data_IF_856851726004
#
_entry.id   IF_856851726004
#
_cell.length_a   1.000
_cell.length_b   1.000
_cell.length_c   1.000
_cell.angle_alpha   90.00
_cell.angle_beta   90.00
_cell.angle_gamma   90.00
#
_symmetry.space_group_name_H-M   'P 1'
#
loop_
_entity.id
_entity.type
_entity.pdbx_description
1 polymer ?
#
# COMPACT_ATOMS: atom_id res chain seq x y z
N UNK A 1 3.15 4.10 13.62
CA UNK A 1 2.51 4.93 12.20
C UNK A 1 3.24 3.22 11.51
N UNK A 2 3.72 2.25 12.36
CA UNK A 2 4.71 0.89 11.88
C UNK A 2 3.13 0.34 11.59
N UNK A 3 3.32 -0.75 10.14
CA UNK A 3 2.54 -1.57 10.04
C UNK A 3 3.08 -3.30 10.29
N UNK A 4 1.98 -4.13 10.35
CA UNK A 4 2.46 -5.00 11.19
C UNK A 4 2.34 -6.48 10.05
N UNK A 5 1.56 -6.03 8.85
CA UNK A 5 1.26 -6.94 7.73
C UNK A 5 2.37 -7.26 6.30
N UNK A 6 2.93 -8.30 6.96
CA UNK A 6 3.96 -9.17 5.65
C UNK A 6 3.45 -9.02 4.04
N UNK A 7 2.17 -8.65 4.01
CA UNK A 7 1.58 -8.78 2.91
C UNK A 7 1.75 -7.43 1.64
N UNK A 8 2.81 -7.60 0.61
CA UNK A 8 3.19 -6.75 -0.31
C UNK A 8 1.64 -6.52 -0.99
N UNK A 9 0.99 -5.05 -0.89
CA UNK A 9 -0.07 -4.87 -1.28
C UNK A 9 -0.12 -4.64 -3.09
N UNK A 10 -1.11 -5.16 -4.05
CA UNK A 10 -1.29 -5.19 -4.85
C UNK A 10 -2.21 -4.38 -5.60
N UNK A 11 -2.37 -3.43 -5.04
CA UNK A 11 -4.10 -2.17 -5.58
C UNK A 11 -2.85 -0.71 -5.70
N UNK A 12 -2.34 -0.61 -7.10
CA UNK A 12 -1.74 0.75 -8.04
C UNK A 12 -2.35 1.97 -7.86
N UNK A 13 -3.52 2.26 -7.24
CA UNK A 13 -4.04 3.73 -6.69
C UNK A 13 -4.18 3.74 -5.51
N UNK A 14 -3.55 4.34 -4.95
CA UNK A 14 -3.25 4.56 -3.59
C UNK A 14 -4.97 5.54 -3.19
N UNK A 15 -4.68 6.69 -3.72
CA UNK A 15 -6.44 7.17 -3.77
C UNK A 15 -7.78 6.52 -3.62
N UNK A 16 -7.73 5.25 -4.38
CA UNK A 16 -8.86 4.16 -4.28
C UNK A 16 -8.80 3.88 -2.97
N UNK A 17 -7.69 3.48 -2.62
CA UNK A 17 -7.24 2.49 -1.18
C UNK A 17 -7.69 3.13 -0.07
N UNK A 18 -7.56 5.10 -0.31
CA UNK A 18 -8.18 5.80 0.74
C UNK A 18 -9.66 5.72 0.45
N UNK A 19 -9.68 5.85 -0.91
CA UNK A 19 -11.50 6.52 -1.09
C UNK A 19 -12.29 5.15 -0.34
N UNK A 20 -11.72 4.18 -0.26
CA UNK A 20 -12.37 2.97 0.21
C UNK A 20 -12.83 2.87 1.69
N UNK A 21 -12.03 3.42 2.41
CA UNK A 21 -12.41 4.19 3.59
C UNK A 21 -13.55 4.43 4.06
N UNK A 22 -13.96 5.83 3.22
CA UNK A 22 -15.10 6.76 3.12
C UNK A 22 -16.08 5.92 2.66
N UNK A 23 -16.61 4.40 1.85
CA UNK A 23 -17.41 3.96 1.71
C UNK A 23 -17.78 3.05 2.80
N UNK A 24 -16.66 2.51 3.26
CA UNK A 24 -17.04 1.25 4.48
C UNK A 24 -17.31 2.39 6.11
N UNK A 25 -17.24 3.65 5.80
CA UNK A 25 -17.89 4.50 6.96
C UNK A 25 -19.12 5.21 6.42
N UNK A 26 -19.58 5.19 5.27
CA UNK A 26 -20.94 5.25 4.71
C UNK A 26 -21.69 4.06 5.04
N UNK A 27 -21.36 2.80 5.67
CA UNK A 27 -21.51 1.80 5.42
C UNK A 27 -21.62 0.46 4.23
N UNK A 28 -20.81 0.83 3.30
CA UNK A 28 -20.71 -0.03 1.77
C UNK A 28 -19.32 -0.99 2.23
N UNK A 29 -19.57 -1.78 3.04
CA UNK A 29 -18.48 -2.39 3.74
C UNK A 29 -18.28 -4.11 2.97
N UNK A 30 -19.05 -4.26 2.47
CA UNK A 30 -18.61 -5.64 1.93
C UNK A 30 -17.95 -5.88 0.25
N UNK A 31 -16.84 -6.74 -0.25
CA UNK A 31 -16.24 -6.80 -1.06
C UNK A 31 -17.23 -6.29 -2.04
N UNK A 32 -18.47 -7.17 -2.43
CA UNK A 32 -19.33 -7.06 -3.72
C UNK A 32 -19.93 -5.72 -3.65
N UNK A 33 -19.92 -4.74 -2.37
CA UNK A 33 -20.61 -3.44 -2.60
C UNK A 33 -19.48 -2.26 -3.36
N UNK A 34 -18.24 -2.62 -2.50
CA UNK A 34 -16.64 -1.93 -3.12
C UNK A 34 -16.34 -2.12 -4.82
N UNK A 35 -16.72 -3.25 -4.93
CA UNK A 35 -16.74 -3.89 -6.47
C UNK A 35 -17.67 -3.07 -7.46
N UNK A 36 -18.83 -2.89 -6.77
CA UNK A 36 -20.04 -2.33 -7.75
C UNK A 36 -19.34 -0.59 -7.74
N UNK A 37 -19.33 0.08 -6.61
CA UNK A 37 -18.79 1.21 -6.21
C UNK A 37 -17.57 1.35 -7.95
N UNK A 38 -16.72 0.98 -7.83
CA UNK A 38 -15.16 0.87 -8.15
C UNK A 38 -15.14 0.94 -9.39
N UNK A 39 -16.33 0.08 -10.01
CA UNK A 39 -16.31 -0.99 -11.11
C UNK A 39 -15.44 -2.13 -11.19
N UNK A 40 -15.05 -2.71 -10.14
CA UNK A 40 -13.62 -3.43 -9.73
C UNK A 40 -14.33 -5.07 -10.27
N UNK A 41 -13.58 -5.68 -10.50
CA UNK A 41 -13.45 -7.18 -10.51
C UNK A 41 -13.76 -7.75 -8.76
N UNK A 42 -14.23 -8.84 -8.24
CA UNK A 42 -14.62 -9.09 -7.10
C UNK A 42 -12.75 -9.41 -6.58
N UNK A 43 -12.23 -9.96 -7.19
CA UNK A 43 -11.29 -9.75 -6.90
C UNK A 43 -9.90 -8.44 -6.56
N UNK A 44 -10.04 -8.04 -7.33
CA UNK A 44 -9.94 -6.15 -7.33
C UNK A 44 -10.25 -5.73 -6.16
N UNK A 45 -11.54 -5.61 -5.48
CA UNK A 45 -11.73 -5.43 -4.59
C UNK A 45 -11.48 -6.31 -3.40
N UNK A 46 -11.37 -7.29 -3.61
CA UNK A 46 -10.46 -7.81 -2.58
C UNK A 46 -8.79 -7.31 -2.33
N UNK A 47 -7.93 -7.04 -3.32
CA UNK A 47 -6.65 -6.36 -3.37
C UNK A 47 -6.52 -4.82 -2.59
N UNK A 48 -7.81 -4.44 -3.26
CA UNK A 48 -7.85 -3.27 -2.22
C UNK A 48 -8.05 -2.50 -0.95
N UNK A 49 -9.06 -4.14 -0.06
CA UNK A 49 -8.95 -4.20 0.60
C UNK A 49 -7.91 -4.77 1.73
N UNK A 50 -6.77 -5.57 0.59
CA UNK A 50 -5.87 -6.19 1.11
C UNK A 50 -4.69 -5.23 1.86
N UNK A 51 -4.99 -3.91 0.53
CA UNK A 51 -4.35 -2.95 0.45
C UNK A 51 -4.10 -2.39 1.73
N UNK A 52 -5.43 -1.28 2.19
CA UNK A 52 -6.10 -0.99 3.59
C UNK A 52 -5.28 -1.58 4.51
N UNK A 53 -5.60 -3.25 4.38
CA UNK A 53 -5.50 -3.76 5.39
C UNK A 53 -3.55 -3.78 5.95
N UNK A 54 -3.30 -3.73 4.78
CA UNK A 54 -1.45 -3.22 4.88
C UNK A 54 -1.57 -2.19 5.61
N UNK A 55 -1.80 -1.31 5.38
CA UNK A 55 -1.76 -0.12 6.26
C UNK A 55 -2.25 0.12 7.81
N UNK A 56 -2.88 -0.97 7.89
CA UNK A 56 -3.36 -0.89 9.21
C UNK A 56 -4.57 -0.30 9.51
N UNK A 57 -5.79 0.02 8.33
CA UNK A 57 -6.65 1.33 8.15
C UNK A 57 -7.91 0.76 8.79
N UNK A 58 -7.94 -0.77 7.88
CA UNK A 58 -9.35 -1.56 8.11
C UNK A 58 -8.65 -3.02 8.29
N UNK A 59 -9.67 -3.92 9.13
CA UNK A 59 -10.10 -5.64 9.40
C UNK A 59 -10.34 -5.85 8.43
N UNK A 60 -11.15 -7.18 8.57
CA UNK A 60 -11.61 -7.88 7.93
C UNK A 60 -12.11 -9.52 8.40
N UNK A 61 -13.91 -9.04 8.87
CA UNK A 61 -14.22 -10.56 9.29
C UNK A 61 -15.37 -11.00 8.49
N UNK A 62 -15.29 -12.16 8.26
CA UNK A 62 -16.51 -12.66 7.32
C UNK A 62 -17.15 -12.11 6.21
N UNK A 63 -16.09 -11.38 5.31
CA UNK A 63 -15.86 -11.10 4.53
C UNK A 63 -16.55 -9.51 4.38
N UNK A 64 -16.68 -8.58 5.59
CA UNK A 64 -17.06 -7.44 5.77
C UNK A 64 -15.77 -6.37 6.18
N UNK A 65 -15.71 -5.97 5.82
CA UNK A 65 -14.22 -4.89 6.26
C UNK A 65 -14.98 -3.71 7.46
N UNK A 66 -14.24 -3.64 8.39
CA UNK A 66 -14.45 -2.86 9.65
C UNK A 66 -12.98 -1.78 10.09
N UNK A 67 -13.52 -0.38 9.91
CA UNK A 67 -12.72 0.19 10.33
C UNK A 67 -11.56 -0.01 11.38
N UNK A 68 -10.46 0.19 11.61
CA UNK A 68 -9.56 0.30 12.63
C UNK A 68 -9.96 1.70 13.45
N UNK A 69 -9.22 1.78 14.57
CA UNK A 69 -9.51 3.02 15.13
C UNK A 69 -8.48 3.74 14.01
N UNK A 70 -7.19 3.41 14.20
CA UNK A 70 -6.54 4.49 12.97
C UNK A 70 -7.55 4.24 11.62
N UNK A 71 -7.91 3.55 11.20
CA UNK A 71 -9.21 4.17 9.74
C UNK A 71 -9.77 5.05 10.20
N UNK A 72 -10.32 5.38 11.30
CA UNK A 72 -11.42 6.06 11.98
C UNK A 72 -10.73 7.50 12.43
N UNK A 73 -9.48 7.35 12.75
CA UNK A 73 -8.57 8.62 13.16
C UNK A 73 -8.42 9.37 11.59
N UNK A 74 -8.25 8.73 10.65
CA UNK A 74 -7.94 9.14 9.00
C UNK A 74 -9.10 9.43 8.61
N UNK A 75 -10.56 8.93 9.31
CA UNK A 75 -11.45 9.16 8.74
C UNK A 75 -12.11 10.86 8.92
N UNK A 76 -11.71 10.64 10.42
CA UNK A 76 -11.97 12.29 10.72
C UNK A 76 -10.73 13.58 10.34
N UNK A 77 -9.81 13.28 10.21
CA UNK A 77 -8.79 14.49 9.91
C UNK A 77 -9.49 15.10 8.94
N UNK A 78 -8.79 16.44 8.36
CA UNK A 78 -9.51 17.38 7.26
C UNK A 78 -8.29 16.52 6.02
N UNK A 79 -8.95 16.60 5.21
CA UNK A 79 -7.79 16.39 3.76
C UNK A 79 -6.75 16.43 3.86
N UNK A 80 -5.69 17.97 3.99
CA UNK A 80 -4.34 17.89 4.33
C UNK A 80 -3.48 16.84 5.21
N UNK A 81 -4.47 16.54 6.62
CA UNK A 81 -3.88 15.64 7.83
C UNK A 81 -4.08 14.75 6.64
N UNK A 82 -5.02 13.90 6.16
CA UNK A 82 -5.50 12.66 5.48
C UNK A 82 -4.37 12.04 4.53
N UNK A 83 -3.33 13.21 3.67
CA UNK A 83 -2.79 13.06 2.61
C UNK A 83 -1.36 12.94 3.57
N UNK A 84 -0.99 13.28 4.74
CA UNK A 84 0.18 13.14 5.39
C UNK A 84 0.06 12.01 6.32
N UNK A 85 -1.01 11.80 6.19
CA UNK A 85 -1.43 10.58 7.40
C UNK A 85 -0.47 9.73 6.55
N UNK A 86 -1.36 9.20 5.47
CA UNK A 86 -1.42 8.43 4.06
C UNK A 86 0.16 8.12 3.85
N UNK A 87 1.07 9.15 3.67
CA UNK A 87 2.40 9.29 3.32
C UNK A 87 2.77 8.58 4.92
N UNK A 88 2.44 8.59 6.27
CA UNK A 88 3.66 8.20 7.19
C UNK A 88 3.20 6.66 7.00
N UNK A 89 2.06 6.14 6.76
CA UNK A 89 2.04 4.85 6.65
C UNK A 89 2.56 4.28 5.88
N UNK A 90 2.32 4.84 4.58
CA UNK A 90 3.29 4.14 3.70
C UNK A 90 4.78 3.92 3.79
N UNK A 91 5.66 5.18 3.88
CA UNK A 91 7.27 5.16 4.29
C UNK A 91 7.57 4.86 5.42
N UNK A 92 6.36 4.22 6.30
CA UNK A 92 7.03 3.31 7.41
C UNK A 92 6.50 2.09 7.14
N UNK A 93 5.66 1.95 6.23
CA UNK A 93 5.71 0.53 6.07
C UNK A 93 6.91 -0.63 5.31
N UNK A 94 6.96 -1.93 5.76
CA UNK A 94 8.08 -2.65 5.65
C UNK A 94 8.83 -2.41 4.37
N UNK A 95 7.97 -2.55 3.26
CA UNK A 95 9.00 -2.05 1.97
C UNK A 95 9.83 -0.95 2.03
N UNK A 96 8.74 -0.09 2.32
CA UNK A 96 9.11 1.04 2.33
C UNK A 96 10.58 1.84 3.18
N UNK A 97 10.39 1.21 4.09
CA UNK A 97 11.61 1.58 4.92
C UNK A 97 12.77 0.59 4.42
N UNK A 98 12.72 -0.77 4.08
CA UNK A 98 13.78 -1.17 3.58
C UNK A 98 14.40 -0.61 2.28
N UNK A 99 13.57 0.02 1.03
CA UNK A 99 13.60 0.88 0.09
C UNK A 99 14.33 2.04 0.50
N UNK A 100 14.11 2.57 1.87
CA UNK A 100 14.90 3.91 2.09
C UNK A 100 16.11 3.65 2.50
N UNK A 101 16.13 2.21 3.40
CA UNK A 101 16.86 1.67 4.11
C UNK A 101 18.78 1.45 2.84
N UNK A 102 17.91 0.75 1.44
CA UNK A 102 18.77 1.01 0.30
C UNK A 102 19.12 2.19 -0.28
N UNK A 103 18.29 2.88 -0.64
CA UNK A 103 18.56 4.21 -1.03
C UNK A 103 19.84 5.16 -0.25
N UNK A 104 19.58 5.01 1.23
CA UNK A 104 20.60 5.75 2.18
C UNK A 104 21.79 4.87 2.08
N UNK A 105 21.81 4.04 2.03
CA UNK A 105 23.47 2.75 1.55
C UNK A 105 23.81 2.80 0.56
N UNK A 106 23.15 2.99 -0.68
CA UNK A 106 23.91 2.86 -1.87
C UNK A 106 23.55 4.12 -2.87
N UNK A 107 22.89 5.28 -2.11
CA UNK A 107 22.39 6.81 -2.70
C UNK A 107 21.16 6.67 -3.45
N UNK A 108 20.75 5.17 -4.12
CA UNK A 108 19.59 5.16 -4.92
C UNK A 108 19.40 3.58 -4.55
N UNK A 109 17.92 3.12 -4.70
CA UNK A 109 17.65 1.86 -4.92
C UNK A 109 16.81 1.97 -6.89
N UNK A 110 17.06 0.65 -7.53
CA UNK A 110 16.22 0.60 -8.52
C UNK A 110 15.23 -0.29 -8.59
N UNK A 111 14.22 -0.14 -9.89
CA UNK A 111 13.13 -1.40 -9.77
C UNK A 111 13.84 -3.00 -9.71
N UNK A 112 14.94 -3.19 -9.62
CA UNK A 112 15.23 -4.74 -9.58
C UNK A 112 15.50 -4.69 -7.97
N UNK A 113 15.54 -3.24 -7.30
CA UNK A 113 16.16 -3.65 -5.95
C UNK A 113 14.53 -3.67 -5.41
N UNK A 114 13.47 -2.76 -5.50
CA UNK A 114 11.98 -3.33 -5.47
C UNK A 114 11.70 -4.58 -5.77
N UNK A 115 11.76 -5.38 -6.71
CA UNK A 115 11.53 -6.66 -6.88
C UNK A 115 12.36 -7.53 -5.77
N UNK A 116 13.69 -7.03 -5.59
CA UNK A 116 14.28 -8.04 -3.78
C UNK A 116 13.58 -7.82 -2.52
N UNK A 117 13.18 -6.88 -2.29
CA UNK A 117 12.10 -6.12 -1.43
C UNK A 117 11.40 -6.98 -1.53
N UNK A 118 10.86 -6.95 -2.40
CA UNK A 118 8.89 -8.12 -2.29
C UNK A 118 9.21 -9.53 -2.15
N UNK A 119 10.51 -10.18 -3.35
CA UNK A 119 10.76 -11.27 -2.54
C UNK A 119 11.36 -11.27 -1.01
N UNK A 120 11.39 -10.68 -0.20
CA UNK A 120 11.58 -11.10 1.04
C UNK A 120 10.63 -11.68 1.42
N UNK A 121 9.38 -11.48 1.28
CA UNK A 121 7.99 -11.54 1.80
C UNK A 121 7.63 -12.74 1.92
N UNK A 122 7.79 -13.65 3.18
CA UNK A 122 7.67 -15.03 3.36
C UNK A 122 6.04 -15.40 3.84
N UNK A 123 5.83 -16.93 4.03
CA UNK A 123 4.51 -17.40 4.38
C UNK A 123 5.19 -17.40 5.81
N UNK A 124 3.93 -18.27 6.58
CA UNK A 124 4.14 -18.45 8.43
C UNK A 124 5.64 -19.96 8.12
N UNK A 125 5.44 -20.44 7.12
CA UNK A 125 6.10 -22.04 7.21
C UNK A 125 7.55 -21.26 6.78
N UNK A 126 8.20 -19.98 6.47
CA UNK A 126 9.32 -19.82 6.01
C UNK A 126 9.25 -19.74 4.51
N UNK A 127 8.14 -20.19 3.96
CA UNK A 127 8.83 -20.45 1.89
C UNK A 127 8.09 -18.80 1.46
N UNK A 128 8.72 -18.87 -0.06
CA UNK A 128 8.27 -17.65 -0.36
C UNK A 128 7.44 -17.14 -0.94
N UNK A 129 6.78 -16.42 -0.33
CA UNK A 129 5.49 -16.04 -0.36
C UNK A 129 4.68 -15.72 -2.11
N UNK A 130 5.39 -15.29 -2.60
CA UNK A 130 5.31 -14.80 -4.19
C UNK A 130 6.34 -15.93 -5.03
N UNK A 131 5.23 -15.64 -6.39
CA UNK A 131 5.98 -16.52 -7.50
C UNK A 131 6.47 -15.07 -8.26
N UNK A 132 7.53 -15.44 -8.98
CA UNK A 132 8.22 -14.04 -9.97
C UNK A 132 7.23 -13.59 -10.83
N UNK A 133 6.20 -13.79 -11.03
CA UNK A 133 5.04 -13.14 -12.02
C UNK A 133 3.93 -12.62 -11.30
N UNK A 134 4.30 -12.61 -9.66
CA UNK A 134 3.19 -11.85 -8.57
C UNK A 134 3.89 -10.97 -8.00
N UNK A 135 5.18 -11.27 -8.24
CA UNK A 135 6.21 -9.93 -7.83
C UNK A 135 6.54 -8.89 -8.68
N UNK A 136 6.38 -9.08 -10.00
CA UNK A 136 6.23 -8.59 -10.71
C UNK A 136 4.69 -7.83 -10.98
N UNK A 137 3.76 -8.18 -10.74
CA UNK A 137 2.08 -7.46 -10.31
C UNK A 137 2.55 -6.49 -8.96
N UNK A 138 3.11 -7.12 -7.80
CA UNK A 138 2.99 -6.30 -6.80
C UNK A 138 4.55 -5.27 -7.00
N UNK A 139 5.56 -5.52 -7.79
CA UNK A 139 6.41 -4.44 -7.75
C UNK A 139 5.61 -3.13 -8.53
N UNK A 140 4.44 -3.11 -9.67
CA UNK A 140 3.93 -1.93 -10.18
C UNK A 140 2.86 -1.22 -9.20
N UNK A 141 2.18 -1.73 -7.85
CA UNK A 141 1.94 -1.07 -7.12
C UNK A 141 2.59 -0.29 -6.26
N UNK A 142 3.92 -0.75 -5.61
CA UNK A 142 5.38 -0.43 -4.62
C UNK A 142 5.73 1.08 -5.73
N UNK A 143 5.87 0.73 -7.13
CA UNK A 143 6.18 1.78 -8.07
C UNK A 143 5.30 3.11 -8.23
N UNK A 144 3.91 2.42 -8.11
CA UNK A 144 2.81 3.70 -8.67
C UNK A 144 2.74 4.54 -6.91
N UNK A 145 2.81 4.05 -5.83
CA UNK A 145 3.07 4.32 -4.42
C UNK A 145 3.93 5.33 -4.11
N UNK A 146 5.52 4.97 -4.80
CA UNK A 146 6.29 5.91 -4.88
C UNK A 146 6.01 7.05 -5.90
N UNK A 147 5.69 6.87 -6.73
CA UNK A 147 4.97 8.33 -8.00
C UNK A 147 4.03 8.85 -6.92
N UNK A 148 3.05 8.47 -6.16
CA UNK A 148 2.27 9.31 -5.46
C UNK A 148 2.90 10.26 -4.41
N UNK A 149 3.94 9.29 -3.77
CA UNK A 149 4.72 10.02 -2.68
C UNK A 149 5.64 11.10 -2.95
N UNK A 150 6.10 10.72 -4.66
CA UNK A 150 6.64 11.98 -4.95
C UNK A 150 5.74 13.28 -5.89
N UNK A 151 4.67 12.76 -6.01
CA UNK A 151 3.39 14.18 -6.91
C UNK A 151 3.15 14.84 -5.41
N UNK A 152 2.63 14.01 -4.67
CA UNK A 152 2.05 15.14 -3.27
C UNK A 152 3.20 15.38 -2.48
N UNK A 153 4.35 14.88 -1.98
CA UNK A 153 5.64 15.43 -1.30
C UNK A 153 7.04 15.63 -1.80
N UNK A 154 7.08 15.13 -3.01
CA UNK A 154 8.22 15.40 -3.27
C UNK A 154 9.13 14.24 -2.72
N UNK A 155 8.96 13.11 -1.84
CA UNK A 155 9.79 11.91 -1.21
C UNK A 155 11.03 11.53 -2.26
N UNK A 156 10.92 11.36 -3.51
CA UNK A 156 11.63 10.66 -4.60
C UNK A 156 11.71 11.10 -5.26
N UNK A 157 12.95 11.04 -5.74
CA UNK A 157 13.28 11.72 -7.56
C UNK A 157 13.58 10.54 -8.00
N UNK A 158 13.02 10.60 -9.73
CA UNK A 158 13.86 9.59 -10.47
C UNK A 158 14.36 9.58 -11.87
N UNK A 159 15.31 9.20 -11.97
CA UNK A 159 16.77 9.82 -13.16
C UNK A 159 17.28 8.45 -13.67
N UNK A 160 17.25 8.20 -14.62
CA UNK A 160 18.50 6.80 -15.27
C UNK A 160 18.16 5.66 -14.80
N UNK A 161 16.80 5.41 -14.40
CA UNK A 161 16.50 3.74 -13.68
C UNK A 161 16.77 3.88 -12.22
N UNK A 162 16.87 4.74 -11.55
CA UNK A 162 17.26 5.30 -10.16
C UNK A 162 16.51 6.00 -9.10
N UNK A 163 15.56 5.47 -8.30
CA UNK A 163 15.19 6.12 -7.43
C UNK A 163 15.94 6.71 -6.74
N UNK A 164 15.73 7.87 -5.91
CA UNK A 164 16.84 8.34 -4.63
C UNK A 164 15.86 9.23 -3.48
N UNK A 165 16.33 9.49 -2.86
CA UNK A 165 15.59 10.05 -1.33
C UNK A 165 15.46 12.17 -2.38
N UNK A 166 14.84 12.69 -1.89
CA UNK A 166 15.09 13.90 -2.37
C UNK A 166 15.67 14.80 -1.43
#
# INVERSE_FOLDING_TARGET
>A
FETTSDIVPQADDLNKVLELLTLINRGQNTTNEIADYFIFTPRQSNYYGEAAEYLGLITREHGVFEMTERGRDWIAASPEKQQKFAAKLVVNSWVFRELTSTARRKGYFTDEDIEKVIAMARMPNGRQRYTQSTVGRRQRTIVAWIRWLTEQFGIFTYDNGKYRLA
#
